data_IF_986563616369
#
_entry.id   IF_986563616369
#
_cell.length_a   1.000
_cell.length_b   1.000
_cell.length_c   1.000
_cell.angle_alpha   90.00
_cell.angle_beta   90.00
_cell.angle_gamma   90.00
#
_symmetry.space_group_name_H-M   'P 1'
#
loop_
_entity.id
_entity.type
_entity.pdbx_description
1 polymer ?
#
# COMPACT_ATOMS: atom_id res chain seq x y z
N UNK A 1 -26.86 4.84 -8.97
CA UNK A 1 -27.24 3.93 -7.98
C UNK A 1 -27.73 5.16 -6.97
N UNK A 2 -28.68 4.82 -6.31
CA UNK A 2 -29.10 5.32 -5.15
C UNK A 2 -28.78 4.79 -3.87
N UNK A 3 -27.83 5.62 -2.97
CA UNK A 3 -26.52 5.25 -2.09
C UNK A 3 -27.51 6.06 -0.93
N UNK A 4 -28.60 4.48 -0.29
CA UNK A 4 -28.96 4.64 1.02
C UNK A 4 -28.58 4.46 2.04
N UNK A 5 -29.18 4.97 3.70
CA UNK A 5 -28.46 4.81 4.30
C UNK A 5 -27.95 3.23 4.78
N UNK A 6 -27.18 3.10 5.13
CA UNK A 6 -26.52 1.31 5.39
C UNK A 6 -25.34 1.34 6.96
N UNK A 7 -25.69 0.37 7.66
CA UNK A 7 -24.90 -0.07 8.66
C UNK A 7 -23.32 -0.80 7.88
N UNK A 8 -22.46 -0.54 8.23
CA UNK A 8 -21.34 -1.32 7.56
C UNK A 8 -20.28 -1.48 8.70
N UNK A 9 -19.92 -2.48 8.88
CA UNK A 9 -18.66 -3.21 9.77
C UNK A 9 -17.57 -3.90 8.67
N UNK A 10 -16.18 -2.75 9.00
CA UNK A 10 -15.33 -2.99 8.15
C UNK A 10 -13.64 -3.77 8.95
N UNK A 11 -13.31 -4.84 8.71
CA UNK A 11 -12.02 -5.42 9.13
C UNK A 11 -10.87 -5.33 7.94
N UNK A 12 -9.75 -4.33 8.32
CA UNK A 12 -8.42 -4.43 7.86
C UNK A 12 -7.46 -4.31 8.69
N UNK A 13 -6.49 -4.33 8.78
CA UNK A 13 -5.62 -4.18 9.77
C UNK A 13 -4.17 -4.77 9.53
N UNK A 14 -3.23 -4.69 10.72
CA UNK A 14 -1.64 -5.38 11.10
C UNK A 14 -0.96 -4.79 9.50
N UNK A 15 -0.87 -4.38 8.97
CA UNK A 15 -0.19 -3.09 8.22
C UNK A 15 -0.81 -2.34 7.05
N UNK A 16 -0.20 -1.16 7.19
CA UNK A 16 -0.55 0.25 6.09
C UNK A 16 -1.61 -0.34 4.94
N UNK A 17 -1.20 -1.85 4.60
CA UNK A 17 -1.32 -2.14 3.27
C UNK A 17 -3.08 -3.11 3.42
N UNK A 18 -3.22 -2.69 4.21
CA UNK A 18 -4.72 -3.45 4.52
C UNK A 18 -5.31 -2.33 5.33
N UNK A 19 -5.32 -1.17 6.27
CA UNK A 19 -5.54 0.39 6.51
C UNK A 19 -6.09 1.17 5.42
N UNK A 20 -4.91 1.61 5.00
CA UNK A 20 -5.64 2.51 4.27
C UNK A 20 -6.07 1.69 2.92
N UNK A 21 -6.36 0.98 2.17
CA UNK A 21 -7.62 0.30 1.39
C UNK A 21 -9.14 0.48 1.97
N UNK A 22 -8.83 -0.13 3.54
CA UNK A 22 -10.21 -0.01 4.11
C UNK A 22 -10.81 1.34 4.36
N UNK A 23 -9.84 2.18 5.08
CA UNK A 23 -10.37 3.67 5.19
C UNK A 23 -10.67 4.34 3.65
N UNK A 24 -9.62 4.37 2.38
CA UNK A 24 -10.40 4.56 1.32
C UNK A 24 -11.90 3.98 0.95
N UNK A 25 -12.22 3.12 1.44
CA UNK A 25 -13.64 2.41 1.16
C UNK A 25 -14.69 2.96 2.00
N UNK A 26 -14.29 2.87 3.06
CA UNK A 26 -14.86 4.20 4.50
C UNK A 26 -15.26 5.35 4.07
N UNK A 27 -14.06 5.76 3.49
CA UNK A 27 -14.05 7.48 2.94
C UNK A 27 -15.29 7.61 2.35
N UNK A 28 -15.35 6.46 0.82
CA UNK A 28 -15.82 6.81 -0.14
C UNK A 28 -17.19 6.58 0.29
N UNK A 29 -17.88 5.52 0.65
CA UNK A 29 -19.02 5.39 1.53
C UNK A 29 -19.64 6.14 2.18
N UNK A 30 -19.10 7.02 3.04
CA UNK A 30 -19.40 8.28 3.81
C UNK A 30 -19.06 10.06 2.65
N UNK A 31 -18.89 9.54 2.02
CA UNK A 31 -18.64 10.74 0.67
C UNK A 31 -20.13 10.72 0.17
N UNK A 32 -20.50 9.01 -0.34
CA UNK A 32 -22.30 8.95 -1.23
C UNK A 32 -22.81 9.30 -0.42
N UNK A 33 -22.93 8.86 1.00
CA UNK A 33 -23.66 8.89 1.98
C UNK A 33 -23.51 9.13 3.58
N UNK A 34 -23.07 10.42 3.63
CA UNK A 34 -22.85 11.06 5.21
C UNK A 34 -23.66 10.12 6.45
N UNK A 35 -24.87 10.14 6.16
CA UNK A 35 -25.20 8.96 7.26
C UNK A 35 -25.38 7.56 7.47
N UNK A 36 -24.20 6.75 6.49
CA UNK A 36 -23.53 5.78 6.06
C UNK A 36 -23.08 5.53 7.99
N UNK A 37 -23.62 4.22 8.63
CA UNK A 37 -23.15 4.22 10.33
C UNK A 37 -21.72 3.34 9.79
N UNK A 38 -20.75 3.47 10.00
CA UNK A 38 -19.17 2.31 9.92
C UNK A 38 -18.67 2.51 10.90
N UNK A 39 -18.42 1.15 11.01
CA UNK A 39 -17.75 0.58 12.46
C UNK A 39 -16.53 0.19 12.07
N UNK A 40 -15.13 -0.27 12.52
CA UNK A 40 -14.31 -0.88 12.27
C UNK A 40 -13.94 -1.99 13.34
N UNK A 41 -13.29 -3.24 12.82
CA UNK A 41 -12.82 -3.95 13.84
C UNK A 41 -11.69 -4.18 13.32
N UNK A 42 -10.33 -4.18 14.34
CA UNK A 42 -8.88 -4.69 14.25
C UNK A 42 -8.56 -5.54 15.54
N UNK A 43 -7.35 -5.66 15.64
CA UNK A 43 -6.78 -6.49 15.98
C UNK A 43 -6.03 -5.49 17.52
N UNK A 44 -6.15 -6.55 18.61
CA UNK A 44 -5.78 -5.63 19.82
C UNK A 44 -4.50 -5.01 19.98
N UNK A 45 -4.15 -3.87 20.59
CA UNK A 45 -2.38 -3.25 20.15
C UNK A 45 -1.42 -3.27 18.66
N UNK A 46 -2.70 -3.27 17.50
CA UNK A 46 -1.56 -2.93 16.23
C UNK A 46 -2.21 -1.55 15.92
N UNK A 47 -1.80 -1.21 14.80
CA UNK A 47 -1.66 0.18 13.89
C UNK A 47 -3.11 0.28 13.54
N UNK A 48 -3.81 0.03 13.66
CA UNK A 48 -4.91 0.30 12.90
C UNK A 48 -5.44 1.08 14.41
N UNK A 49 -5.65 0.28 15.58
CA UNK A 49 -5.81 0.79 16.75
C UNK A 49 -5.90 2.44 17.15
N UNK A 50 -5.00 2.85 16.47
CA UNK A 50 -4.41 4.29 15.95
C UNK A 50 -4.69 4.59 14.85
N UNK A 51 -4.59 4.90 13.67
CA UNK A 51 -5.22 5.00 12.16
C UNK A 51 -6.41 4.99 12.73
N UNK A 52 -7.12 4.43 12.52
CA UNK A 52 -8.59 4.70 12.55
C UNK A 52 -8.87 5.56 12.92
N UNK A 53 -9.15 5.96 15.00
CA UNK A 53 -8.90 6.89 15.31
C UNK A 53 -8.69 7.73 14.52
N UNK A 54 -7.55 8.31 14.47
CA UNK A 54 -7.33 9.39 13.55
C UNK A 54 -7.78 9.74 12.44
N UNK A 55 -8.15 8.79 11.58
CA UNK A 55 -9.13 8.91 10.27
C UNK A 55 -10.85 9.84 10.74
N UNK A 56 -11.02 9.78 12.06
CA UNK A 56 -12.21 9.88 12.29
C UNK A 56 -13.59 8.81 12.60
N UNK A 57 -13.16 7.88 12.55
CA UNK A 57 -13.92 6.55 12.54
C UNK A 57 -13.90 5.64 13.86
N UNK A 58 -14.71 5.05 14.37
CA UNK A 58 -15.13 4.17 15.65
C UNK A 58 -14.50 2.75 15.18
N UNK A 59 -13.53 2.06 16.14
CA UNK A 59 -13.08 1.03 16.06
C UNK A 59 -13.37 0.13 17.21
N UNK A 60 -13.73 -0.74 16.84
CA UNK A 60 -13.15 -2.29 18.21
C UNK A 60 -12.46 -3.35 18.22
N UNK A 61 -11.95 -3.66 19.48
CA UNK A 61 -10.59 -4.58 19.29
C UNK A 61 -10.95 -6.47 19.20
N UNK A 62 -10.49 -6.78 18.66
CA UNK A 62 -10.57 -8.56 18.85
C UNK A 62 -9.16 -8.94 19.31
N UNK A 63 -9.26 -9.86 20.45
CA UNK A 63 -8.35 -10.27 21.34
C UNK A 63 -6.82 -11.03 20.55
N UNK A 64 -7.04 -11.23 18.84
CA UNK A 64 -6.42 -11.96 18.08
C UNK A 64 -5.07 -11.57 17.96
N UNK A 65 -4.35 -12.26 17.78
CA UNK A 65 -2.68 -12.33 17.15
C UNK A 65 -2.55 -13.05 15.90
N UNK A 66 -1.49 -12.38 15.06
CA UNK A 66 -1.23 -13.16 14.27
C UNK A 66 -0.05 -14.46 14.42
N UNK A 67 -0.45 -15.74 13.61
CA UNK A 67 0.78 -16.52 13.96
C UNK A 67 2.28 -16.23 14.01
N UNK A 68 3.11 -16.33 14.72
CA UNK A 68 4.13 -16.18 14.62
C UNK A 68 4.76 -17.39 14.33
N UNK A 69 5.57 -17.24 13.12
CA UNK A 69 6.87 -17.86 12.34
C UNK A 69 7.68 -19.21 13.28
N UNK A 70 7.65 -18.20 14.16
CA UNK A 70 8.79 -19.12 15.07
C UNK A 70 8.19 -19.52 16.13
N UNK A 71 8.32 -21.28 16.45
CA UNK A 71 8.07 -22.08 17.34
C UNK A 71 8.50 -21.06 18.57
N UNK A 72 6.85 -20.84 19.28
CA UNK A 72 6.83 -20.29 20.71
C UNK A 72 5.65 -20.60 21.42
N UNK A 73 5.79 -20.41 22.62
CA UNK A 73 4.68 -20.90 23.76
C UNK A 73 3.36 -19.99 23.64
N UNK A 74 3.98 -19.05 22.77
CA UNK A 74 2.80 -17.99 22.29
C UNK A 74 1.10 -18.57 21.54
N UNK A 75 2.05 -19.22 20.55
CA UNK A 75 1.10 -20.03 19.45
C UNK A 75 0.26 -21.35 20.11
N UNK A 76 0.66 -21.83 21.57
CA UNK A 76 -0.64 -22.51 21.89
C UNK A 76 -1.91 -21.84 22.29
N UNK A 77 -1.56 -20.20 22.87
CA UNK A 77 -2.76 -20.03 22.94
C UNK A 77 -3.74 -19.05 21.56
N UNK A 78 -3.05 -19.82 21.12
CA UNK A 78 -4.00 -19.17 19.13
C UNK A 78 -5.24 -19.41 19.44
N UNK A 79 -5.21 -20.95 19.17
CA UNK A 79 -6.53 -21.67 19.50
C UNK A 79 -7.81 -20.71 20.05
N UNK A 80 -7.33 -20.57 21.34
CA UNK A 80 -8.17 -19.83 22.55
C UNK A 80 -8.68 -18.23 22.06
N UNK A 81 -7.32 -17.60 21.53
CA UNK A 81 -7.16 -16.39 21.16
C UNK A 81 -8.58 -16.18 19.96
N UNK A 82 -8.57 -17.54 18.98
CA UNK A 82 -9.64 -17.16 17.93
C UNK A 82 -10.79 -17.08 18.13
N UNK A 83 -10.76 -18.28 19.27
CA UNK A 83 -12.42 -18.85 19.71
C UNK A 83 -12.90 -17.34 20.36
N UNK A 84 -12.05 -16.95 21.51
CA UNK A 84 -12.72 -15.72 21.73
C UNK A 84 -13.06 -14.34 21.11
N UNK A 85 -12.01 -14.70 19.76
CA UNK A 85 -11.84 -13.13 18.72
C UNK A 85 -13.41 -13.24 17.95
N UNK A 86 -14.02 -14.66 17.81
CA UNK A 86 -15.19 -15.20 17.17
C UNK A 86 -16.15 -14.78 17.89
N UNK A 87 -15.88 -15.19 18.98
CA UNK A 87 -17.19 -14.96 20.29
C UNK A 87 -17.65 -13.04 20.56
N UNK A 88 -16.23 -12.71 20.37
CA UNK A 88 -16.51 -10.82 20.48
C UNK A 88 -16.97 -10.81 19.26
N UNK A 89 -16.47 -10.83 18.19
CA UNK A 89 -17.16 -10.56 16.79
C UNK A 89 -18.45 -10.61 16.60
N UNK A 90 -19.03 -12.11 17.54
CA UNK A 90 -20.55 -12.27 17.18
C UNK A 90 -21.34 -11.36 17.79
N UNK A 91 -20.94 -11.13 19.13
CA UNK A 91 -21.50 -9.73 20.12
C UNK A 91 -21.54 -8.42 19.27
N UNK A 92 -20.01 -8.09 18.32
CA UNK A 92 -19.91 -6.81 17.84
C UNK A 92 -21.36 -6.91 16.90
N UNK A 93 -21.42 -7.87 15.90
CA UNK A 93 -22.42 -7.92 15.13
C UNK A 93 -23.55 -7.71 15.30
N UNK A 94 -23.86 -8.47 16.83
CA UNK A 94 -25.30 -8.47 17.25
C UNK A 94 -25.70 -7.38 17.64
N UNK A 95 -24.63 -6.49 18.52
CA UNK A 95 -24.79 -4.96 19.06
C UNK A 95 -25.07 -4.37 18.03
N UNK A 96 -24.61 -4.08 16.71
CA UNK A 96 -24.20 -2.86 16.03
C UNK A 96 -25.39 -3.27 14.45
N UNK A 97 -25.58 -4.53 14.03
CA UNK A 97 -26.25 -5.06 13.40
C UNK A 97 -26.05 -4.32 12.04
N UNK A 98 -24.57 -4.99 11.17
CA UNK A 98 -24.66 -4.41 10.10
C UNK A 98 -25.51 -5.17 9.21
N UNK A 99 -25.67 -4.22 7.59
CA UNK A 99 -26.29 -4.63 6.58
C UNK A 99 -25.23 -5.73 5.53
N UNK A 100 -23.78 -5.42 5.88
CA UNK A 100 -22.77 -5.97 5.39
C UNK A 100 -21.58 -6.09 6.27
N UNK A 101 -20.93 -7.11 5.87
CA UNK A 101 -19.42 -7.16 6.60
C UNK A 101 -18.16 -6.87 5.48
N UNK A 102 -17.63 -5.83 5.43
CA UNK A 102 -16.05 -6.04 4.66
C UNK A 102 -15.06 -6.25 4.77
N UNK A 103 -14.42 -7.27 4.62
CA UNK A 103 -12.63 -7.56 4.88
C UNK A 103 -12.07 -7.40 3.99
N UNK A 104 -11.04 -6.43 4.52
CA UNK A 104 -9.74 -5.84 3.31
C UNK A 104 -8.08 -6.46 3.76
N UNK A 105 -8.07 -7.80 4.60
CA UNK A 105 -6.76 -8.79 5.04
C UNK A 105 -6.48 -8.29 5.76
N UNK A 106 -5.59 -9.15 6.88
CA UNK A 106 -5.50 -9.31 8.42
C UNK A 106 -5.65 -10.31 9.25
N UNK A 107 -5.22 -10.09 10.37
CA UNK A 107 -5.78 -11.57 11.76
C UNK A 107 -7.36 -10.58 11.69
N UNK A 108 -7.69 -9.72 12.10
CA UNK A 108 -9.19 -9.27 12.72
C UNK A 108 -9.99 -9.84 11.41
N UNK A 109 -9.79 -9.90 10.46
CA UNK A 109 -11.06 -10.24 9.33
C UNK A 109 -11.20 -11.40 9.20
N UNK A 110 -10.52 -12.29 9.72
CA UNK A 110 -10.85 -14.12 9.44
C UNK A 110 -11.92 -14.22 10.79
N UNK A 111 -12.10 -13.87 12.33
CA UNK A 111 -13.25 -13.98 12.77
C UNK A 111 -14.32 -13.18 12.82
N UNK A 112 -14.01 -11.64 12.22
CA UNK A 112 -15.17 -11.13 11.68
C UNK A 112 -16.01 -11.75 10.84
N UNK A 113 -15.23 -11.85 9.69
CA UNK A 113 -15.94 -12.94 8.49
C UNK A 113 -16.57 -14.17 8.60
N UNK A 114 -16.09 -14.59 9.44
CA UNK A 114 -16.44 -15.84 10.25
C UNK A 114 -17.74 -15.57 10.56
N UNK A 115 -17.87 -15.61 11.23
CA UNK A 115 -19.02 -14.45 12.52
C UNK A 115 -19.80 -14.27 11.60
N UNK A 116 -19.65 -13.43 10.78
CA UNK A 116 -20.56 -12.72 9.98
C UNK A 116 -21.20 -13.71 8.82
N UNK A 117 -20.27 -14.47 8.12
CA UNK A 117 -21.10 -15.52 7.65
C UNK A 117 -22.11 -16.50 8.10
N UNK A 118 -21.37 -16.93 9.67
CA UNK A 118 -22.50 -17.36 10.22
C UNK A 118 -23.62 -17.00 10.79
N UNK A 119 -23.72 -16.01 10.75
CA UNK A 119 -25.20 -14.99 11.03
C UNK A 119 -25.68 -14.58 9.91
N UNK A 120 -25.72 -14.91 8.74
CA UNK A 120 -26.47 -14.40 7.27
C UNK A 120 -26.33 -13.24 6.94
N UNK A 121 -25.31 -12.29 7.97
CA UNK A 121 -24.49 -11.02 7.28
C UNK A 121 -24.08 -11.23 6.02
N UNK A 122 -24.61 -10.72 4.84
CA UNK A 122 -23.72 -10.47 3.86
C UNK A 122 -21.97 -9.95 3.61
N UNK A 123 -21.07 -11.12 2.76
CA UNK A 123 -19.76 -10.51 3.18
C UNK A 123 -18.84 -10.16 1.68
N UNK A 124 -18.24 -9.17 1.93
CA UNK A 124 -17.32 -8.94 0.67
C UNK A 124 -16.11 -8.91 1.28
N UNK A 125 -14.93 -9.12 0.03
CA UNK A 125 -13.85 -9.50 0.29
C UNK A 125 -12.98 -8.64 -0.48
N UNK A 126 -11.84 -7.67 -0.52
CA UNK A 126 -11.24 -7.24 -0.91
C UNK A 126 -9.88 -7.53 -1.09
N UNK A 127 -9.05 -7.90 -1.95
CA UNK A 127 -7.54 -8.75 -2.11
C UNK A 127 -6.74 -7.64 -2.58
N UNK A 128 -5.92 -7.04 -2.31
CA UNK A 128 -4.87 -6.78 -3.12
C UNK A 128 -3.93 -6.70 -3.74
N UNK A 129 -3.19 -8.06 -3.05
CA UNK A 129 -2.51 -8.54 -4.49
C UNK A 129 -2.90 -9.51 -4.81
N UNK A 130 -1.48 -9.86 -6.00
CA UNK A 130 -1.70 -10.70 -7.28
C UNK A 130 -1.44 -12.16 -6.52
N UNK A 131 -1.67 -12.74 -5.33
CA UNK A 131 -1.38 -13.11 -4.68
C UNK A 131 -2.01 -13.43 -3.45
N UNK A 132 -3.25 -13.94 -2.90
CA UNK A 132 -4.30 -14.01 -2.09
C UNK A 132 -4.07 -14.39 -1.12
N UNK A 133 -3.77 -13.89 0.16
CA UNK A 133 -3.68 -14.24 1.56
C UNK A 133 -5.02 -15.58 1.87
N UNK A 134 -3.86 -16.17 2.85
CA UNK A 134 -4.33 -17.70 3.13
C UNK A 134 -5.73 -17.06 3.71
N UNK A 135 -6.22 -16.19 4.70
CA UNK A 135 -7.55 -15.83 5.38
C UNK A 135 -8.48 -15.14 3.97
N UNK A 136 -8.21 -14.71 3.19
CA UNK A 136 -8.99 -14.54 1.96
C UNK A 136 -9.52 -15.97 1.22
N UNK A 137 -8.92 -16.71 0.99
CA UNK A 137 -8.82 -18.03 0.11
C UNK A 137 -9.62 -18.94 0.91
N UNK A 138 -9.67 -18.97 2.26
CA UNK A 138 -10.71 -19.39 3.36
C UNK A 138 -11.72 -18.98 3.21
N UNK A 139 -11.86 -17.32 3.85
CA UNK A 139 -13.39 -16.82 3.31
C UNK A 139 -14.57 -16.78 1.94
N UNK A 140 -13.53 -16.48 1.73
CA UNK A 140 -13.63 -16.37 0.24
C UNK A 140 -14.75 -17.50 -0.77
N UNK A 141 -14.43 -18.79 -0.30
CA UNK A 141 -15.30 -19.34 -0.61
C UNK A 141 -16.70 -19.45 -0.20
N UNK A 142 -17.10 -18.79 0.75
CA UNK A 142 -18.24 -18.32 1.47
C UNK A 142 -18.75 -16.98 1.30
N UNK A 143 -17.76 -15.76 1.17
CA UNK A 143 -18.32 -14.75 0.39
C UNK A 143 -19.09 -14.35 -0.39
N UNK A 144 -20.11 -13.33 -0.57
CA UNK A 144 -21.05 -13.09 -1.58
C UNK A 144 -20.17 -12.37 -2.45
N UNK A 145 -19.29 -11.51 -2.69
CA UNK A 145 -18.68 -11.05 -3.89
C UNK A 145 -16.94 -10.94 -3.01
N UNK A 146 -15.83 -10.68 -4.03
CA UNK A 146 -14.65 -10.98 -3.85
C UNK A 146 -13.94 -9.71 -4.99
N UNK A 147 -13.90 -8.94 -4.32
CA UNK A 147 -13.23 -7.56 -5.48
C UNK A 147 -11.58 -7.32 -5.27
N UNK A 148 -11.24 -7.51 -6.54
CA UNK A 148 -9.69 -7.93 -7.03
C UNK A 148 -9.23 -6.87 -7.17
N UNK A 149 -7.86 -6.90 -7.11
CA UNK A 149 -6.86 -5.81 -8.11
C UNK A 149 -6.04 -6.34 -8.94
N UNK A 150 -5.85 -7.25 -9.08
CA UNK A 150 -5.42 -8.36 -10.52
C UNK A 150 -6.34 -9.38 -10.74
N UNK A 151 -5.55 -9.77 -12.52
CA UNK A 151 -6.50 -10.74 -12.76
C UNK A 151 -5.78 -11.97 -12.51
N UNK A 152 -6.00 -12.87 -12.90
CA UNK A 152 -6.14 -14.50 -13.02
C UNK A 152 -6.29 -14.94 -11.14
N UNK A 153 -7.00 -14.23 -10.30
CA UNK A 153 -7.37 -14.87 -9.17
C UNK A 153 -8.01 -16.17 -9.02
N UNK A 154 -8.82 -16.31 -9.98
CA UNK A 154 -9.74 -17.58 -9.94
C UNK A 154 -9.28 -18.56 -9.71
N UNK A 155 -7.43 -18.58 -9.74
CA UNK A 155 -6.93 -19.85 -9.42
C UNK A 155 -6.93 -20.08 -7.80
N UNK A 156 -7.44 -18.75 -7.06
CA UNK A 156 -7.75 -18.84 -5.79
C UNK A 156 -9.36 -18.83 -5.44
N UNK A 157 -10.20 -18.26 -6.06
CA UNK A 157 -11.61 -17.73 -5.57
C UNK A 157 -12.11 -18.35 -6.60
N UNK A 158 -13.69 -18.43 -6.71
CA UNK A 158 -14.96 -19.21 -7.36
C UNK A 158 -14.95 -17.36 -8.07
N UNK A 159 -14.79 -17.86 -9.65
CA UNK A 159 -14.92 -17.17 -10.93
C UNK A 159 -16.11 -16.05 -10.51
N UNK A 160 -17.07 -16.65 -10.38
CA UNK A 160 -18.56 -16.31 -10.34
C UNK A 160 -18.69 -14.84 -9.53
N UNK A 161 -17.72 -14.91 -8.38
CA UNK A 161 -17.75 -13.84 -7.62
C UNK A 161 -16.82 -13.24 -6.98
N UNK A 162 -15.94 -12.78 -8.19
CA UNK A 162 -14.73 -12.03 -8.91
C UNK A 162 -15.06 -10.98 -9.49
N UNK A 163 -14.87 -9.88 -8.87
CA UNK A 163 -14.94 -8.54 -9.78
C UNK A 163 -13.64 -7.67 -9.59
N UNK A 164 -13.35 -7.69 -10.58
CA UNK A 164 -12.18 -6.49 -10.75
C UNK A 164 -12.20 -5.06 -10.88
N UNK A 165 -12.06 -4.71 -9.49
CA UNK A 165 -12.48 -3.48 -8.87
C UNK A 165 -10.73 -2.60 -9.29
N UNK A 166 -9.60 -3.29 -9.16
CA UNK A 166 -8.66 -2.62 -8.54
C UNK A 166 -8.57 -2.42 -6.82
N UNK A 167 -7.28 -1.82 -6.30
CA UNK A 167 -7.15 -1.20 -5.17
C UNK A 167 -7.61 -0.32 -4.74
N UNK A 168 -8.48 0.33 -4.25
CA UNK A 168 -9.07 1.85 -3.04
C UNK A 168 -7.61 2.36 -2.80
N UNK A 169 -7.22 3.34 -3.53
CA UNK A 169 -6.11 4.21 -3.17
C UNK A 169 -6.67 5.27 -2.78
N UNK A 170 -6.04 6.86 -2.12
CA UNK A 170 -6.22 7.75 -2.09
C UNK A 170 -6.43 9.09 -3.08
N UNK A 171 -7.77 9.27 -3.01
CA UNK A 171 -8.38 10.07 -4.62
C UNK A 171 -7.54 11.32 -5.10
N UNK A 172 -6.64 11.95 -4.00
CA UNK A 172 -5.61 12.53 -4.60
C UNK A 172 -4.52 12.16 -5.97
N UNK A 173 -4.36 11.04 -6.03
CA UNK A 173 -3.62 10.12 -6.53
C UNK A 173 -3.55 10.26 -7.27
N UNK A 174 -3.39 10.88 -8.83
CA UNK A 174 -3.78 10.87 -10.15
C UNK A 174 -2.46 11.38 -10.87
N UNK A 175 -2.29 11.95 -12.06
CA UNK A 175 -1.24 12.66 -13.08
C UNK A 175 -1.24 13.64 -12.43
N UNK A 176 -0.31 14.49 -12.57
CA UNK A 176 0.36 15.70 -11.95
C UNK A 176 -0.10 16.60 -12.56
N UNK A 177 -0.74 17.41 -12.33
CA UNK A 177 -1.10 19.25 -13.12
C UNK A 177 0.47 19.81 -13.72
N UNK A 178 0.88 20.80 -14.33
CA UNK A 178 1.89 21.90 -13.95
C UNK A 178 1.62 22.45 -12.93
N UNK A 179 0.89 22.90 -12.35
CA UNK A 179 0.42 24.13 -11.23
C UNK A 179 0.98 22.81 -9.28
N UNK A 180 0.43 21.57 -10.06
CA UNK A 180 0.62 20.95 -8.71
C UNK A 180 2.26 19.94 -8.77
N UNK A 181 2.85 19.73 -9.68
CA UNK A 181 4.54 20.07 -9.64
C UNK A 181 5.13 21.07 -9.60
N UNK A 182 4.49 22.31 -10.12
CA UNK A 182 5.15 23.51 -9.56
C UNK A 182 5.01 23.55 -7.80
N UNK A 183 3.96 23.58 -7.52
CA UNK A 183 3.88 23.19 -5.72
C UNK A 183 4.57 22.08 -5.04
N UNK A 184 4.58 21.24 -5.65
CA UNK A 184 5.65 20.31 -5.27
C UNK A 184 7.45 20.33 -5.66
N UNK A 185 7.84 21.09 -6.59
CA UNK A 185 8.86 21.68 -6.57
C UNK A 185 9.43 22.71 -5.45
N UNK A 186 8.33 23.82 -5.14
CA UNK A 186 8.00 24.58 -3.91
C UNK A 186 8.56 24.13 -2.29
N UNK A 187 7.45 23.44 -2.17
CA UNK A 187 7.18 22.50 -0.87
C UNK A 187 8.74 21.76 -0.82
N UNK A 188 9.54 21.29 -1.38
CA UNK A 188 10.71 20.45 -1.43
C UNK A 188 11.87 20.72 -1.79
N UNK A 189 11.72 22.07 -1.94
CA UNK A 189 12.95 23.01 -2.25
C UNK A 189 13.65 22.33 -3.65
N UNK A 190 12.87 21.83 -4.58
CA UNK A 190 14.02 21.16 -5.48
C UNK A 190 14.27 22.22 -7.04
N UNK A 191 15.15 22.29 -7.62
CA UNK A 191 15.45 22.86 -8.59
C UNK A 191 14.60 22.60 -9.91
N UNK A 192 13.89 23.24 -10.82
CA UNK A 192 13.21 22.79 -11.72
C UNK A 192 14.08 22.87 -12.81
N UNK A 193 15.85 22.71 -12.91
CA UNK A 193 16.09 22.36 -13.54
C UNK A 193 17.24 21.04 -13.82
N UNK A 194 16.33 20.46 -12.68
CA UNK A 194 17.27 19.06 -12.30
C UNK A 194 16.22 17.92 -12.51
N UNK A 195 17.01 16.38 -12.62
CA UNK A 195 15.74 15.34 -12.75
C UNK A 195 15.38 15.56 -11.49
N UNK A 196 14.39 14.54 -11.08
CA UNK A 196 14.22 14.14 -9.73
C UNK A 196 13.77 12.94 -9.65
N UNK A 197 14.38 11.88 -8.77
CA UNK A 197 14.29 10.86 -8.19
C UNK A 197 13.49 10.59 -7.14
N UNK A 198 12.56 9.74 -6.72
CA UNK A 198 11.74 9.56 -5.61
C UNK A 198 12.13 8.28 -5.20
N UNK A 199 12.33 7.74 -3.64
CA UNK A 199 12.83 6.55 -3.36
C UNK A 199 11.88 5.97 -2.20
N UNK A 200 11.48 5.15 -2.42
CA UNK A 200 10.32 4.81 -1.22
C UNK A 200 10.37 3.41 -0.69
N UNK A 201 10.52 2.98 0.80
CA UNK A 201 11.69 2.36 1.56
C UNK A 201 9.47 1.46 1.79
N UNK A 202 8.81 2.54 2.03
CA UNK A 202 7.69 2.16 2.78
C UNK A 202 7.31 2.74 4.11
N UNK A 203 6.21 2.34 4.91
CA UNK A 203 6.09 3.24 6.44
C UNK A 203 7.24 2.89 7.12
N UNK A 204 7.67 1.65 7.08
CA UNK A 204 8.61 1.28 8.27
C UNK A 204 10.25 1.18 7.54
N UNK A 205 10.48 1.96 6.35
CA UNK A 205 11.44 2.23 5.50
C UNK A 205 11.95 1.03 5.33
N UNK A 206 13.05 1.40 4.41
CA UNK A 206 13.90 -0.48 3.59
C UNK A 206 15.55 -0.46 4.10
N UNK A 207 16.08 -1.59 4.80
CA UNK A 207 17.38 -1.10 4.93
C UNK A 207 18.17 -1.75 3.55
N UNK A 208 17.67 -2.48 2.26
CA UNK A 208 18.59 -2.49 1.43
C UNK A 208 18.18 -1.65 0.44
N UNK A 209 17.10 -0.56 0.75
CA UNK A 209 16.66 1.25 -0.32
C UNK A 209 17.98 1.69 0.11
N UNK A 210 18.22 1.62 1.49
CA UNK A 210 18.83 2.81 2.67
C UNK A 210 20.64 2.34 2.23
N UNK A 211 20.73 1.05 2.24
CA UNK A 211 22.46 0.80 1.74
C UNK A 211 22.47 0.90 0.46
N UNK A 212 21.47 0.71 -0.80
CA UNK A 212 22.18 1.08 -2.31
C UNK A 212 22.35 2.62 -2.22
N UNK A 213 21.67 3.79 -1.92
CA UNK A 213 21.67 5.10 -1.97
C UNK A 213 23.19 5.24 -0.98
N UNK A 214 23.01 4.78 0.38
CA UNK A 214 24.07 5.29 1.18
C UNK A 214 25.55 4.42 0.37
N UNK A 215 25.62 3.45 -0.09
CA UNK A 215 26.90 3.04 -1.06
C UNK A 215 26.82 4.14 -2.21
N UNK A 216 26.15 4.52 -3.23
CA UNK A 216 26.44 5.11 -4.08
C UNK A 216 26.79 6.56 -3.70
N UNK A 217 26.60 7.11 -2.59
CA UNK A 217 26.90 8.64 -1.87
C UNK A 217 28.46 8.26 -1.66
N UNK A 218 28.80 7.34 -1.12
CA UNK A 218 30.21 6.53 -0.51
C UNK A 218 31.05 6.70 -1.99
N UNK A 219 30.74 6.43 -3.30
CA UNK A 219 30.86 6.00 -4.65
C UNK A 219 31.37 7.30 -5.33
N UNK A 220 30.56 8.62 -4.38
CA UNK A 220 30.92 9.85 -5.18
C UNK A 220 29.86 10.29 -6.13
N UNK A 221 28.75 9.76 -5.89
CA UNK A 221 27.38 9.93 -6.53
C UNK A 221 27.13 9.95 -7.99
N UNK A 222 27.83 8.68 -8.57
CA UNK A 222 28.32 8.23 -9.96
C UNK A 222 26.64 8.84 -10.54
N UNK A 223 26.93 10.22 -11.62
CA UNK A 223 25.67 10.36 -12.14
C UNK A 223 24.62 10.93 -11.43
N UNK A 224 25.54 11.75 -10.82
CA UNK A 224 24.34 12.59 -9.61
C UNK A 224 24.34 14.29 -9.86
N UNK A 225 25.18 14.55 -10.58
CA UNK A 225 25.42 16.03 -10.80
C UNK A 225 23.79 16.44 -10.95
N UNK A 226 23.22 16.31 -11.99
CA UNK A 226 21.87 16.69 -12.34
C UNK A 226 20.41 15.79 -11.79
N UNK A 227 21.17 15.54 -10.47
CA UNK A 227 20.08 14.93 -9.69
C UNK A 227 19.67 15.38 -8.48
N UNK A 228 18.37 15.38 -7.64
CA UNK A 228 17.89 15.41 -6.97
C UNK A 228 17.28 14.64 -6.29
N UNK A 229 17.60 13.95 -5.23
CA UNK A 229 16.67 12.73 -4.37
C UNK A 229 16.21 13.16 -3.40
N UNK A 230 14.90 12.40 -3.24
CA UNK A 230 14.17 12.72 -2.37
C UNK A 230 13.72 11.41 -1.88
N UNK A 231 14.50 10.89 -1.01
CA UNK A 231 14.63 9.71 -0.09
C UNK A 231 13.83 9.40 1.50
N UNK A 232 12.92 8.33 1.49
CA UNK A 232 12.07 8.11 2.37
C UNK A 232 13.06 6.71 3.18
N UNK A 233 13.79 7.31 4.14
CA UNK A 233 14.73 6.19 4.54
C UNK A 233 13.60 5.38 5.79
N UNK A 234 12.90 5.78 6.07
CA UNK A 234 11.81 5.78 7.33
C UNK A 234 12.31 5.60 8.73
N UNK A 235 11.26 5.49 9.76
CA UNK A 235 11.89 6.34 10.99
C UNK A 235 12.63 5.27 11.79
N UNK A 236 12.66 4.20 11.59
CA UNK A 236 13.45 3.34 11.99
C UNK A 236 14.84 3.80 11.54
N UNK A 237 15.15 4.19 10.77
CA UNK A 237 16.66 4.49 10.04
C UNK A 237 16.82 5.48 9.91
N UNK A 238 15.91 6.14 10.32
CA UNK A 238 16.16 7.97 10.50
C UNK A 238 17.81 8.51 11.28
N UNK A 239 18.29 8.01 12.40
CA UNK A 239 19.00 8.44 13.21
C UNK A 239 19.94 7.94 12.28
N UNK A 240 20.58 6.54 12.10
CA UNK A 240 21.58 5.63 11.13
C UNK A 240 22.00 6.81 9.87
N UNK A 241 20.67 6.83 8.87
CA UNK A 241 20.88 7.81 8.40
C UNK A 241 21.62 9.28 8.35
N UNK A 242 20.84 9.79 9.18
CA UNK A 242 21.83 10.94 9.68
C UNK A 242 22.81 10.84 10.02
N UNK A 243 23.69 10.26 10.50
CA UNK A 243 24.31 10.12 11.52
C UNK A 243 25.52 9.89 10.00
N UNK A 244 25.13 9.17 9.13
CA UNK A 244 25.79 9.03 8.17
C UNK A 244 26.47 9.98 7.13
N UNK A 245 25.15 10.84 6.89
CA UNK A 245 24.97 11.95 5.60
C UNK A 245 25.83 13.38 6.52
N UNK A 246 26.20 13.08 7.83
CA UNK A 246 27.12 13.83 8.68
C UNK A 246 28.29 13.62 8.33
N UNK A 247 28.79 12.28 8.52
CA UNK A 247 29.92 11.51 7.80
C UNK A 247 30.50 12.07 6.31
N UNK A 248 29.38 11.48 5.84
CA UNK A 248 29.45 11.57 3.87
C UNK A 248 29.90 13.29 3.93
N UNK A 249 29.38 14.40 4.53
CA UNK A 249 29.34 15.99 4.32
C UNK A 249 30.94 16.34 4.95
N UNK A 250 31.42 15.35 6.25
CA UNK A 250 32.46 15.92 6.96
C UNK A 250 34.01 15.02 5.73
N UNK A 251 33.33 14.53 5.26
CA UNK A 251 34.64 13.35 4.57
C UNK A 251 34.83 13.90 3.25
N UNK A 252 33.53 14.45 2.72
CA UNK A 252 33.47 15.05 1.40
C UNK A 252 33.07 14.11 0.41
N UNK A 253 32.06 13.72 0.85
CA UNK A 253 31.60 11.98 0.19
C UNK A 253 30.28 12.11 -0.63
N UNK A 254 30.61 11.74 -2.02
CA UNK A 254 29.78 12.40 -2.96
C UNK A 254 29.31 13.69 -3.67
N UNK A 255 30.18 14.64 -3.34
CA UNK A 255 30.85 15.88 -4.01
C UNK A 255 29.91 16.76 -3.95
N UNK A 256 28.98 17.72 -5.35
CA UNK A 256 28.54 18.67 -5.44
C UNK A 256 26.86 18.14 -5.11
N UNK A 257 26.76 16.43 -5.88
CA UNK A 257 25.18 15.59 -5.72
C UNK A 257 24.83 15.44 -3.88
N UNK A 258 25.50 15.30 -3.25
CA UNK A 258 25.08 15.45 -1.96
C UNK A 258 24.08 16.03 -1.48
N UNK A 259 24.44 17.71 -1.43
CA UNK A 259 23.39 18.88 -1.76
C UNK A 259 22.00 18.44 -2.19
N UNK A 260 22.18 17.45 -3.28
CA UNK A 260 20.99 17.25 -3.82
C UNK A 260 20.18 15.79 -3.22
N UNK A 261 20.54 15.08 -2.31
CA UNK A 261 20.02 14.26 -1.46
C UNK A 261 19.37 14.30 -0.51
N UNK A 262 18.20 14.14 0.01
CA UNK A 262 16.95 14.52 0.83
C UNK A 262 16.66 13.68 1.42
N UNK A 263 16.88 12.66 2.70
CA UNK A 263 16.57 12.11 3.15
C UNK A 263 15.58 12.47 4.32
N UNK A 264 14.54 11.61 4.34
CA UNK A 264 13.26 12.00 5.49
C UNK A 264 12.73 10.30 5.78
N UNK A 265 12.48 10.69 6.93
CA UNK A 265 11.77 9.51 7.49
C UNK A 265 10.34 9.24 7.02
N UNK A 266 9.46 10.10 6.68
CA UNK A 266 8.61 9.90 6.08
C UNK A 266 7.95 10.91 5.24
N UNK A 267 7.35 10.81 4.34
CA UNK A 267 6.80 11.82 3.15
C UNK A 267 5.49 11.99 3.19
N UNK A 268 4.89 12.94 4.21
CA UNK A 268 3.23 13.28 4.23
C UNK A 268 2.48 13.66 2.99
N UNK A 269 3.17 14.72 2.16
CA UNK A 269 2.60 14.34 0.92
C UNK A 269 3.07 14.09 -0.15
N UNK A 270 2.82 12.89 -0.67
CA UNK A 270 2.71 12.19 -1.14
C UNK A 270 2.61 11.86 -2.94
N UNK A 271 1.60 12.79 -2.91
CA UNK A 271 0.97 13.97 -3.91
C UNK A 271 1.92 14.70 -4.71
N UNK A 272 2.49 15.27 -3.58
CA UNK A 272 3.57 16.23 -4.31
C UNK A 272 4.88 15.78 -4.35
N UNK A 273 5.19 14.59 -3.80
CA UNK A 273 6.21 13.99 -4.16
C UNK A 273 6.35 13.25 -5.18
N UNK A 274 5.24 12.61 -5.98
CA UNK A 274 5.31 11.85 -7.27
C UNK A 274 4.91 13.16 -8.30
N UNK A 275 4.38 14.09 -7.90
CA UNK A 275 3.78 15.32 -8.85
C UNK A 275 5.27 15.77 -9.44
N UNK A 276 6.39 15.68 -8.43
CA UNK A 276 7.82 15.96 -8.96
C UNK A 276 8.84 15.16 -9.62
N UNK A 277 8.67 13.92 -8.98
CA UNK A 277 9.12 12.71 -9.52
C UNK A 277 9.62 12.62 -10.96
N UNK A 278 10.46 12.26 -11.90
CA UNK A 278 10.52 11.81 -13.00
C UNK A 278 10.93 10.78 -13.09
N UNK A 279 11.41 9.20 -12.21
CA UNK A 279 10.99 8.34 -11.71
C UNK A 279 11.16 7.97 -10.36
N UNK A 280 10.52 6.91 -9.80
CA UNK A 280 10.30 6.53 -8.45
C UNK A 280 10.95 4.79 -8.31
N UNK A 281 11.37 4.74 -7.45
CA UNK A 281 12.37 3.62 -6.77
C UNK A 281 11.24 3.31 -5.76
N UNK A 282 10.51 1.83 -6.17
CA UNK A 282 9.74 1.46 -4.71
C UNK A 282 10.08 -0.06 -4.58
N UNK A 283 9.50 -0.15 -3.03
CA UNK A 283 8.98 -1.59 -2.74
C UNK A 283 7.53 -1.64 -3.60
N UNK A 284 7.20 -2.77 -3.83
CA UNK A 284 6.16 -2.87 -4.54
C UNK A 284 5.16 -3.80 -3.79
N UNK A 285 4.61 -3.37 -3.11
CA UNK A 285 3.55 -3.18 -1.85
C UNK A 285 2.07 -3.28 -2.46
N UNK A 286 1.46 -3.92 -2.81
CA UNK A 286 -0.09 -3.30 -3.20
C UNK A 286 -0.76 -1.75 -3.60
N UNK A 287 -0.55 -1.12 -2.45
CA UNK A 287 -0.89 0.53 -2.62
C UNK A 287 0.25 0.87 -3.25
N UNK A 288 1.02 1.05 -3.22
CA UNK A 288 2.34 1.53 -3.85
C UNK A 288 2.25 1.13 -5.27
N UNK A 289 2.32 0.45 -5.57
CA UNK A 289 1.99 -0.14 -6.91
C UNK A 289 0.68 0.96 -7.48
N UNK A 290 -0.34 0.27 -7.37
CA UNK A 290 -1.62 1.47 -7.39
C UNK A 290 -1.66 2.47 -7.61
N UNK A 291 -0.97 3.17 -6.71
CA UNK A 291 -0.54 4.93 -6.37
C UNK A 291 0.26 4.99 -7.62
N UNK A 292 1.28 4.42 -8.02
CA UNK A 292 2.35 4.60 -8.93
C UNK A 292 1.51 4.37 -10.13
N UNK A 293 0.52 3.39 -10.33
CA UNK A 293 -0.25 3.61 -12.14
C UNK A 293 -0.93 4.49 -11.69
N UNK A 294 -2.00 5.03 -10.47
CA UNK A 294 -2.97 6.22 -11.06
C UNK A 294 -1.95 7.33 -11.02
N UNK A 295 -0.80 7.99 -10.89
CA UNK A 295 0.08 8.71 -10.96
C UNK A 295 0.77 9.11 -12.46
N UNK A 296 0.58 7.69 -12.90
CA UNK A 296 1.56 7.50 -14.55
C UNK A 296 3.07 7.44 -14.49
N UNK A 297 3.62 6.89 -13.00
CA UNK A 297 4.67 7.11 -12.95
C UNK A 297 5.90 5.98 -13.46
N UNK A 298 6.88 5.99 -14.21
CA UNK A 298 7.95 5.38 -14.20
C UNK A 298 8.66 4.69 -12.81
N UNK A 299 8.73 3.56 -12.78
CA UNK A 299 9.08 3.16 -11.53
C UNK A 299 9.95 1.81 -11.33
N UNK A 300 10.96 2.02 -10.57
CA UNK A 300 11.75 0.59 -10.55
C UNK A 300 11.45 0.16 -9.22
N UNK A 301 10.44 -1.25 -9.33
CA UNK A 301 10.46 -2.05 -8.31
C UNK A 301 11.72 -2.60 -7.84
N UNK A 302 11.81 -2.69 -6.13
CA UNK A 302 12.81 -3.45 -5.32
C UNK A 302 11.84 -4.57 -4.83
N UNK A 303 11.35 -5.68 -5.15
CA UNK A 303 10.48 -6.68 -4.13
C UNK A 303 11.28 -6.65 -2.67
N UNK A 304 10.33 -6.39 -1.60
CA UNK A 304 11.09 -7.15 -0.60
C UNK A 304 10.92 -8.91 -0.14
N UNK A 305 12.31 -9.75 0.11
CA UNK A 305 11.87 -10.88 0.33
C UNK A 305 11.43 -11.30 1.68
N UNK A 306 11.07 -10.38 2.68
CA UNK A 306 10.43 -10.70 3.52
C UNK A 306 9.00 -10.93 3.93
N UNK A 307 8.27 -10.98 2.94
CA UNK A 307 7.00 -10.67 2.65
C UNK A 307 6.43 -12.21 2.59
N UNK A 308 4.70 -12.44 2.89
CA UNK A 308 4.45 -13.69 2.40
C UNK A 308 4.18 -14.36 1.21
N UNK A 309 4.08 -15.20 0.68
CA UNK A 309 3.99 -15.61 -0.78
C UNK A 309 4.72 -14.95 -1.27
N UNK A 310 5.81 -14.25 -1.28
CA UNK A 310 6.69 -13.14 -2.20
C UNK A 310 5.58 -12.25 -3.17
N UNK A 311 4.34 -12.30 -2.73
CA UNK A 311 3.71 -11.11 -3.17
C UNK A 311 4.23 -10.04 -3.70
N UNK A 312 5.01 -9.33 -2.97
CA UNK A 312 5.76 -8.08 -3.98
C UNK A 312 6.01 -8.65 -5.58
N UNK A 313 6.91 -9.31 -5.42
CA UNK A 313 7.51 -9.73 -6.88
C UNK A 313 6.25 -9.87 -8.19
N UNK A 314 5.36 -10.65 -7.49
CA UNK A 314 3.95 -10.96 -8.24
C UNK A 314 3.64 -9.48 -8.67
N UNK A 315 3.50 -8.66 -7.79
CA UNK A 315 2.63 -7.35 -7.90
C UNK A 315 3.52 -6.40 -8.76
N UNK A 316 4.93 -6.67 -8.64
CA UNK A 316 5.95 -5.64 -9.38
C UNK A 316 5.41 -6.42 -11.11
N UNK A 317 6.03 -7.96 -11.11
CA UNK A 317 5.43 -8.65 -12.62
C UNK A 317 4.99 -8.29 -13.34
N UNK A 318 3.70 -7.82 -12.77
CA UNK A 318 2.53 -7.60 -13.46
C UNK A 318 2.44 -6.28 -13.97
N UNK A 319 3.45 -5.42 -13.33
CA UNK A 319 3.66 -4.06 -14.02
C UNK A 319 4.74 -4.56 -15.49
N UNK A 320 5.53 -5.30 -15.15
CA UNK A 320 6.88 -5.14 -15.79
C UNK A 320 6.59 -6.01 -16.79
N UNK A 321 5.79 -6.85 -16.68
CA UNK A 321 5.21 -7.64 -17.85
C UNK A 321 4.54 -6.60 -19.46
N UNK A 322 3.73 -5.40 -18.61
CA UNK A 322 3.19 -4.76 -19.56
C UNK A 322 3.95 -3.38 -19.84
N UNK A 323 5.24 -3.75 -19.61
CA UNK A 323 6.17 -2.80 -19.61
C UNK A 323 6.00 -1.44 -19.15
N UNK A 324 5.48 -1.65 -17.72
CA UNK A 324 4.84 -0.28 -16.98
C UNK A 324 5.60 -0.05 -15.97
N UNK A 325 6.93 -0.98 -15.78
CA UNK A 325 7.68 -0.78 -14.66
C UNK A 325 9.64 -1.66 -15.14
N UNK A 326 10.02 -1.60 -14.18
CA UNK A 326 11.41 -2.15 -14.05
C UNK A 326 11.58 -2.96 -12.89
N UNK A 327 12.43 -4.30 -12.74
CA UNK A 327 12.50 -4.80 -11.36
C UNK A 327 14.26 -5.22 -11.06
N UNK A 328 14.46 -4.26 -9.91
CA UNK A 328 15.73 -4.84 -9.55
C UNK A 328 16.11 -5.77 -7.88
N UNK A 329 16.70 -6.89 -8.10
CA UNK A 329 15.86 -7.92 -7.17
C UNK A 329 16.69 -7.19 -5.70
N UNK A 330 16.34 -7.64 -4.79
CA UNK A 330 16.66 -6.90 -3.52
C UNK A 330 18.39 -7.26 -2.99
N UNK A 331 18.58 -8.16 -3.64
CA UNK A 331 20.09 -9.03 -2.80
C UNK A 331 20.71 -8.18 -3.90
N UNK A 332 20.51 -7.68 -5.54
CA UNK A 332 21.36 -6.95 -6.78
C UNK A 332 21.24 -5.17 -6.12
N UNK A 333 20.00 -5.16 -5.33
CA UNK A 333 19.95 -3.60 -5.19
C UNK A 333 20.90 -2.58 -4.88
N UNK A 334 21.62 -3.16 -3.74
CA UNK A 334 22.95 -2.15 -3.30
C UNK A 334 23.86 -2.17 -4.44
N UNK A 335 23.84 -2.66 -5.40
CA UNK A 335 25.24 -2.76 -6.61
C UNK A 335 24.50 -2.19 -7.67
N UNK A 336 23.27 -2.56 -8.26
CA UNK A 336 22.73 -1.99 -9.41
C UNK A 336 21.63 -0.86 -9.37
N UNK A 337 20.75 -0.47 -8.08
CA UNK A 337 19.66 -0.26 -7.91
C UNK A 337 20.10 1.65 -8.80
N UNK A 338 21.06 2.31 -7.99
CA UNK A 338 21.11 3.54 -8.54
C UNK A 338 21.37 3.70 -9.86
N UNK A 339 22.94 2.87 -9.78
CA UNK A 339 22.95 2.62 -11.78
C UNK A 339 21.50 2.89 -12.69
N UNK A 340 20.89 1.73 -12.62
CA UNK A 340 19.48 1.77 -13.21
C UNK A 340 18.95 2.84 -13.01
N UNK A 341 18.57 3.59 -11.34
CA UNK A 341 17.83 4.97 -11.73
C UNK A 341 18.38 5.77 -12.52
N UNK A 342 19.70 6.37 -12.54
CA UNK A 342 20.24 7.06 -13.69
C UNK A 342 20.08 6.92 -14.55
N UNK A 343 20.36 5.27 -15.27
CA UNK A 343 20.25 5.41 -16.46
C UNK A 343 18.76 5.30 -16.90
N UNK A 344 18.00 5.07 -16.14
CA UNK A 344 16.41 5.37 -16.52
C UNK A 344 16.14 6.90 -16.61
N UNK A 345 16.51 7.45 -15.92
CA UNK A 345 16.13 9.39 -15.84
C UNK A 345 17.44 9.76 -17.33
N UNK A 346 18.08 9.47 -17.80
CA UNK A 346 18.69 9.47 -19.38
C UNK A 346 17.88 9.20 -20.35
N UNK A 347 16.78 8.56 -19.97
CA UNK A 347 16.00 7.98 -20.90
C UNK A 347 14.21 8.61 -20.94
N UNK A 348 14.27 9.72 -21.27
CA UNK A 348 12.80 10.39 -21.23
C UNK A 348 11.95 9.81 -22.19
N UNK A 349 12.43 9.29 -22.95
CA UNK A 349 11.68 8.17 -24.05
C UNK A 349 10.93 7.24 -23.19
N UNK A 350 11.90 5.98 -22.52
CA UNK A 350 11.49 5.12 -21.70
C UNK A 350 10.53 5.32 -20.31
N UNK A 351 10.57 6.97 -19.87
CA UNK A 351 9.82 7.25 -18.67
C UNK A 351 8.59 7.36 -19.16
N UNK A 352 8.70 8.41 -20.14
CA UNK A 352 7.02 8.26 -21.07
C UNK A 352 6.32 6.96 -21.19
N UNK A 353 7.12 5.77 -21.75
CA UNK A 353 6.62 4.92 -21.81
C UNK A 353 6.19 4.15 -21.01
N UNK A 354 6.78 4.04 -19.99
CA UNK A 354 6.42 3.08 -18.88
C UNK A 354 5.53 4.21 -18.39
N UNK A 355 5.37 5.23 -17.95
CA UNK A 355 4.36 5.98 -17.48
C UNK A 355 3.00 5.91 -18.41
N UNK A 356 2.87 6.07 -19.63
CA UNK A 356 1.57 5.11 -20.19
C UNK A 356 1.28 4.18 -20.31
N UNK A 357 2.08 3.42 -19.74
CA UNK A 357 1.80 1.62 -19.52
C UNK A 357 0.96 1.96 -18.40
N UNK A 358 1.72 2.41 -16.83
CA UNK A 358 0.95 2.29 -16.00
C UNK A 358 -0.28 3.12 -15.79
N UNK A 359 -0.24 3.73 -16.86
CA UNK A 359 -1.86 4.71 -16.50
C UNK A 359 -2.77 3.69 -17.06
N UNK A 360 -2.56 2.77 -18.45
CA UNK A 360 -3.55 1.81 -18.69
C UNK A 360 -3.86 0.86 -17.80
N UNK A 361 -2.92 0.63 -16.57
CA UNK A 361 -3.15 -0.58 -15.81
C UNK A 361 -3.82 0.50 -14.72
N UNK A 362 -4.05 1.79 -14.35
CA UNK A 362 -4.95 2.30 -13.30
C UNK A 362 -6.19 1.97 -13.34
N UNK A 363 -6.65 1.89 -11.69
CA UNK A 363 -8.24 1.54 -11.57
C UNK A 363 -8.66 3.28 -10.66
N UNK A 364 -8.08 4.19 -10.84
CA UNK A 364 -8.59 5.63 -9.99
C UNK A 364 -10.04 5.17 -9.34
N UNK A 365 -11.16 4.72 -9.68
CA UNK A 365 -12.26 4.48 -8.97
C UNK A 365 -12.71 3.50 -8.30
N UNK A 366 -11.52 2.74 -7.95
CA UNK A 366 -11.54 1.27 -7.72
C UNK A 366 -12.71 1.68 -6.23
N UNK A 367 -12.13 2.61 -5.60
CA UNK A 367 -13.13 2.73 -4.09
C UNK A 367 -14.82 2.96 -4.22
N UNK A 368 -15.09 3.83 -5.54
CA UNK A 368 -16.06 3.57 -6.01
C UNK A 368 -16.55 1.86 -6.43
N UNK A 369 -16.17 1.76 -7.39
CA UNK A 369 -16.70 0.66 -7.38
C UNK A 369 -16.75 -0.72 -6.37
N UNK A 370 -16.03 -0.89 -5.18
CA UNK A 370 -15.81 -1.64 -4.42
C UNK A 370 -17.29 -1.11 -3.61
N UNK A 371 -17.61 0.00 -3.34
CA UNK A 371 -18.78 0.55 -3.12
C UNK A 371 -20.41 0.31 -3.53
N UNK A 372 -19.55 -0.03 -5.13
CA UNK A 372 -21.19 -0.15 -6.06
C UNK A 372 -21.26 -1.25 -5.53
N UNK A 373 -20.57 -2.35 -5.69
CA UNK A 373 -20.55 -3.96 -5.52
C UNK A 373 -21.12 -4.21 -3.54
N UNK A 374 -20.58 -3.25 -2.87
CA UNK A 374 -21.16 -3.20 -1.52
C UNK A 374 -22.85 -3.11 -2.02
N UNK A 375 -23.44 -2.08 -2.35
CA UNK A 375 -24.97 -1.47 -2.45
C UNK A 375 -25.73 -2.70 -3.17
N UNK A 376 -25.03 -3.28 -4.53
CA UNK A 376 -25.09 -4.59 -5.51
C UNK A 376 -25.61 -5.96 -4.44
N UNK A 377 -24.50 -5.97 -3.14
CA UNK A 377 -25.06 -7.24 -2.72
C UNK A 377 -26.21 -7.24 -1.50
N UNK A 378 -26.44 -5.95 -1.34
CA UNK A 378 -27.54 -5.82 -0.07
C UNK A 378 -28.79 -5.74 -1.11
N UNK A 379 -28.91 -5.78 -2.49
CA UNK A 379 -30.35 -5.62 -2.97
C UNK A 379 -31.01 -7.29 -3.79
N UNK A 380 -29.57 -8.39 -3.37
CA UNK A 380 -30.19 -9.68 -3.49
C UNK A 380 -30.79 -9.99 -2.11
#
# INVERSE_FOLDING_TARGET
>A
MNYRKIRVVISGGGTGGHIFPALSIANKLRELNPETEILFVGAEGRMEMTKVPEAGYRIEALPIAGLQRKLSLSNLKLPYKVIKSVVEAKRIIRRFQPDIAVGVGGYASAPLLWAAQRMGVPTLIQEQNGFAGLTNKILGKKADCICVAYSGMERFFPAEKIVMTGNPIRSVMRPASPQTREEGLEFYRLSPEKKHLLIIGGSLGSGTLNRSVMKWISEGCPGGERLEVLWQCGKYYKKSVDEFMKKAESEGLGGKALAGVRPMDFIGRMDLAYAVADAVVSRSGASSVSELCACGKAAIFVPSPNVAEDHQTHNAMALVKEGAGMLVKDSEAPEKLMSTACALLDDPRKIGDMGRNALKLARPDAAQSIVDEIYKNLTL
#
